data_IF_884694597924
#
_entry.id   IF_884694597924
#
_cell.length_a   1.000
_cell.length_b   1.000
_cell.length_c   1.000
_cell.angle_alpha   90.00
_cell.angle_beta   90.00
_cell.angle_gamma   90.00
#
_symmetry.space_group_name_H-M   'P 1'
#
loop_
_entity.id
_entity.type
_entity.pdbx_description
1 polymer ?
#
# COMPACT_ATOMS: atom_id res chain seq x y z
N UNK A 1 -12.61 -37.66 19.81
CA UNK A 1 -13.69 -37.63 18.92
C UNK A 1 -13.59 -35.77 18.80
N UNK A 2 -12.61 -35.25 17.81
CA UNK A 2 -12.68 -34.00 18.37
C UNK A 2 -14.67 -33.11 17.17
N UNK A 3 -15.33 -32.37 17.73
CA UNK A 3 -16.39 -31.65 17.53
C UNK A 3 -15.91 -31.16 16.19
N UNK A 4 -17.26 -31.14 14.77
CA UNK A 4 -16.62 -30.11 13.96
C UNK A 4 -17.13 -28.96 14.24
N UNK A 5 -15.75 -27.91 13.68
CA UNK A 5 -16.50 -26.41 13.65
C UNK A 5 -17.43 -26.54 12.83
N UNK A 6 -18.60 -25.81 13.86
CA UNK A 6 -19.85 -25.51 12.81
C UNK A 6 -19.69 -24.32 12.05
N UNK A 7 -20.43 -24.42 10.68
CA UNK A 7 -20.03 -23.20 9.66
C UNK A 7 -20.91 -21.94 10.28
N UNK A 8 -19.57 -20.79 10.23
CA UNK A 8 -20.54 -19.57 10.46
C UNK A 8 -21.45 -18.83 9.57
N UNK A 9 -22.30 -18.67 10.02
CA UNK A 9 -23.95 -18.92 9.10
C UNK A 9 -23.89 -17.32 8.46
N UNK A 10 -23.65 -16.86 7.47
CA UNK A 10 -23.58 -16.11 6.57
C UNK A 10 -24.81 -15.04 6.88
N UNK A 11 -24.86 -14.36 8.03
CA UNK A 11 -25.88 -13.18 8.03
C UNK A 11 -25.17 -11.97 7.22
N UNK A 12 -25.60 -11.71 6.00
CA UNK A 12 -24.95 -10.30 5.30
C UNK A 12 -24.78 -9.74 6.52
N UNK A 13 -22.79 -9.35 7.03
CA UNK A 13 -22.49 -8.18 7.79
C UNK A 13 -22.50 -7.56 6.93
N UNK A 14 -23.37 -6.14 7.27
CA UNK A 14 -23.25 -4.63 7.05
C UNK A 14 -21.47 -4.72 7.08
N UNK A 15 -21.31 -4.18 5.45
CA UNK A 15 -20.22 -3.53 5.12
C UNK A 15 -19.42 -2.79 6.03
N UNK A 16 -18.38 -2.67 7.30
CA UNK A 16 -17.87 -1.79 8.24
C UNK A 16 -17.75 -0.53 7.36
N UNK A 17 -18.19 0.09 8.23
CA UNK A 17 -17.76 1.89 8.14
C UNK A 17 -16.33 1.95 8.02
N UNK A 18 -15.95 2.55 6.70
CA UNK A 18 -14.79 2.70 6.69
C UNK A 18 -14.08 4.28 6.33
N UNK A 19 -13.03 4.48 6.96
CA UNK A 19 -12.73 5.74 6.67
C UNK A 19 -11.12 5.84 6.68
N UNK A 20 -10.36 6.58 5.34
CA UNK A 20 -9.00 6.52 5.14
C UNK A 20 -8.50 8.22 5.21
N UNK A 21 -7.77 7.98 6.45
CA UNK A 21 -7.16 9.19 6.54
C UNK A 21 -5.51 9.61 6.35
N UNK A 22 -5.24 10.51 4.90
CA UNK A 22 -4.03 10.59 4.61
C UNK A 22 -3.99 12.45 4.22
N UNK A 23 -2.40 12.22 3.64
CA UNK A 23 -2.24 13.31 3.03
C UNK A 23 -2.65 13.74 1.42
N UNK A 24 -3.52 14.89 1.08
CA UNK A 24 -3.19 14.83 -0.52
C UNK A 24 -1.86 14.27 -1.26
N UNK A 25 -1.55 13.11 -1.34
CA UNK A 25 -0.47 12.35 -1.89
C UNK A 25 -0.63 11.35 -1.89
N UNK A 26 -0.03 10.64 -3.13
CA UNK A 26 -0.06 9.70 -3.99
C UNK A 26 0.80 8.28 -3.77
N UNK A 27 1.06 8.55 -2.73
CA UNK A 27 2.06 7.97 -1.58
C UNK A 27 1.28 6.32 -0.87
N UNK A 28 1.91 6.61 0.64
CA UNK A 28 1.57 5.19 1.22
C UNK A 28 0.21 5.01 1.66
N UNK A 29 -0.64 5.46 1.42
CA UNK A 29 -1.99 5.90 1.42
C UNK A 29 -2.85 5.77 0.52
N UNK A 30 -2.34 5.53 -1.22
CA UNK A 30 -2.99 5.28 -2.38
C UNK A 30 -3.19 4.07 -2.84
N UNK A 31 -2.18 3.20 -2.14
CA UNK A 31 -2.61 1.31 -2.71
C UNK A 31 -4.31 1.19 -2.01
N UNK A 32 -4.03 1.96 -0.84
CA UNK A 32 -5.36 1.49 -0.21
C UNK A 32 -6.54 2.00 -0.74
N UNK A 33 -6.41 3.42 -1.20
CA UNK A 33 -7.76 3.98 -1.41
C UNK A 33 -8.01 3.04 -2.93
N UNK A 34 -7.06 2.40 -3.43
CA UNK A 34 -7.08 2.30 -5.13
C UNK A 34 -8.12 0.90 -4.77
N UNK A 35 -7.47 0.05 -3.94
CA UNK A 35 -8.16 -1.03 -3.65
C UNK A 35 -9.68 -1.39 -3.15
N UNK A 36 -10.16 -0.40 -2.46
CA UNK A 36 -11.38 0.10 -2.03
C UNK A 36 -12.24 0.40 -2.99
N UNK A 37 -11.55 1.70 -3.94
CA UNK A 37 -12.07 1.73 -5.25
C UNK A 37 -12.23 0.86 -6.50
N UNK A 38 -11.70 0.43 -6.84
CA UNK A 38 -11.30 -0.73 -7.86
C UNK A 38 -12.66 -1.98 -6.72
N UNK A 39 -12.41 -2.55 -5.63
CA UNK A 39 -13.09 -3.45 -5.64
C UNK A 39 -14.83 -2.61 -5.09
N UNK A 40 -14.84 -1.41 -4.98
CA UNK A 40 -16.28 -0.54 -5.16
C UNK A 40 -16.69 -0.68 -3.62
N UNK A 41 -15.67 -0.72 -2.72
CA UNK A 41 -16.10 -0.84 -1.14
C UNK A 41 -16.02 0.75 -0.71
N UNK A 42 -17.40 1.11 -0.43
CA UNK A 42 -17.68 2.51 0.67
C UNK A 42 -17.11 3.55 1.52
N UNK A 43 -16.58 3.87 1.24
CA UNK A 43 -15.11 4.89 2.47
C UNK A 43 -15.37 6.13 2.01
N UNK A 44 -15.16 7.00 3.63
CA UNK A 44 -14.63 8.32 3.13
C UNK A 44 -13.16 8.43 2.93
N UNK A 45 -13.14 9.17 2.38
CA UNK A 45 -11.35 9.32 1.92
C UNK A 45 -11.10 10.59 2.38
N UNK A 46 -10.69 10.84 3.30
CA UNK A 46 -10.69 12.18 4.17
C UNK A 46 -9.00 12.60 4.02
N UNK A 47 -8.88 13.70 3.69
CA UNK A 47 -7.55 13.91 2.84
C UNK A 47 -7.37 15.33 3.67
N UNK A 48 -5.65 15.34 4.30
CA UNK A 48 -5.28 16.34 5.14
C UNK A 48 -5.48 18.08 4.49
N UNK A 49 -6.45 18.34 4.92
CA UNK A 49 -6.93 20.11 3.99
C UNK A 49 -5.69 20.75 3.40
N UNK A 50 -4.68 20.91 4.31
CA UNK A 50 -2.96 21.90 4.29
C UNK A 50 -2.21 21.08 5.37
N UNK A 51 -0.63 21.18 4.82
CA UNK A 51 0.14 20.21 5.42
C UNK A 51 1.07 21.17 7.08
N UNK A 52 0.27 22.50 6.96
CA UNK A 52 0.86 23.56 7.99
C UNK A 52 -0.40 22.67 9.20
N UNK A 53 -1.17 22.38 9.04
CA UNK A 53 -2.25 21.45 9.59
C UNK A 53 -1.60 20.30 10.53
N UNK A 54 -0.69 19.65 9.44
CA UNK A 54 0.05 18.32 10.02
C UNK A 54 0.50 18.21 11.71
N UNK A 55 1.85 19.65 11.65
CA UNK A 55 2.37 19.14 13.11
C UNK A 55 1.22 18.98 14.57
N UNK A 56 -0.13 20.15 14.52
CA UNK A 56 -1.33 20.11 15.36
C UNK A 56 -1.67 18.73 15.39
N UNK A 57 -2.39 18.01 13.99
CA UNK A 57 -2.52 16.67 14.31
C UNK A 57 -1.93 15.21 14.13
N UNK A 58 -0.59 15.83 14.15
CA UNK A 58 0.32 14.31 14.42
C UNK A 58 0.46 13.96 15.61
N UNK A 59 0.58 14.69 16.85
CA UNK A 59 0.39 13.54 17.96
C UNK A 59 -1.15 13.55 18.51
N UNK A 60 -1.95 13.41 17.86
CA UNK A 60 -3.59 12.89 17.48
C UNK A 60 -3.66 11.45 17.12
N UNK A 61 -2.47 11.15 16.12
CA UNK A 61 -2.47 9.84 15.50
C UNK A 61 -1.86 8.62 16.35
N UNK A 62 -1.97 7.63 15.83
CA UNK A 62 -2.16 6.29 15.99
C UNK A 62 -0.23 6.18 17.02
N UNK A 63 0.49 6.35 15.46
CA UNK A 63 1.57 6.05 15.05
C UNK A 63 2.77 7.52 15.08
N UNK A 64 2.38 8.94 15.22
CA UNK A 64 2.35 9.90 14.81
C UNK A 64 2.41 9.87 13.40
N UNK A 65 2.11 9.20 12.66
CA UNK A 65 2.19 9.15 11.27
C UNK A 65 0.81 9.11 10.40
N UNK A 66 0.88 9.57 9.44
CA UNK A 66 -0.65 9.03 8.39
C UNK A 66 0.30 7.92 7.23
N UNK A 67 -0.32 6.61 6.29
CA UNK A 67 -2.37 6.84 7.10
C UNK A 67 -2.46 6.17 7.82
N UNK A 68 -3.80 6.49 7.99
CA UNK A 68 -4.76 5.63 8.94
C UNK A 68 -5.92 5.01 8.33
N UNK A 69 -6.48 3.73 8.70
CA UNK A 69 -7.90 3.21 8.53
C UNK A 69 -8.79 3.26 9.89
N UNK A 70 -9.56 3.89 9.72
CA UNK A 70 -10.70 3.43 11.07
C UNK A 70 -11.74 3.30 9.94
N UNK A 71 -12.07 1.30 10.84
CA UNK A 71 -13.21 0.60 10.64
C UNK A 71 -13.99 0.44 11.73
N UNK A 72 -15.21 1.19 11.35
CA UNK A 72 -16.45 0.47 12.33
C UNK A 72 -16.66 -1.11 12.65
N UNK A 73 -16.80 -1.40 13.74
CA UNK A 73 -17.50 -2.94 14.26
C UNK A 73 -18.17 -2.85 15.35
N UNK A 74 -19.22 -3.26 14.95
CA UNK A 74 -20.58 -2.47 15.89
C UNK A 74 -20.55 -1.15 16.35
N UNK A 75 -20.70 -0.84 17.58
CA UNK A 75 -20.87 0.35 17.63
C UNK A 75 -19.22 1.26 17.95
N UNK A 76 -18.54 0.69 17.55
CA UNK A 76 -17.21 1.18 18.36
C UNK A 76 -16.45 1.53 16.66
N UNK A 77 -15.29 2.17 16.49
CA UNK A 77 -14.30 2.70 15.68
C UNK A 77 -13.20 2.33 16.30
N UNK A 78 -12.11 1.53 15.24
CA UNK A 78 -11.25 0.78 15.47
C UNK A 78 -10.22 1.76 14.58
N UNK A 79 -8.69 1.87 15.04
CA UNK A 79 -8.56 2.83 14.22
C UNK A 79 -6.50 1.81 14.23
N UNK A 80 -6.19 1.67 12.70
CA UNK A 80 -5.53 1.26 12.59
C UNK A 80 -4.58 2.06 11.20
N UNK A 81 -3.15 1.42 11.43
CA UNK A 81 -1.95 2.12 10.59
C UNK A 81 -1.10 1.18 9.87
N UNK A 82 0.28 1.66 9.53
CA UNK A 82 0.93 1.05 8.56
C UNK A 82 0.45 0.50 7.24
N UNK A 83 0.86 1.26 6.14
CA UNK A 83 0.18 1.25 5.01
C UNK A 83 0.25 -0.23 4.44
N UNK A 84 0.78 -1.24 4.46
CA UNK A 84 0.87 -2.35 3.56
C UNK A 84 -0.37 -3.24 4.97
N UNK A 85 -0.36 -3.25 6.12
CA UNK A 85 -1.17 -3.60 6.77
C UNK A 85 -2.70 -3.03 6.36
N UNK A 86 -3.31 -1.86 6.29
CA UNK A 86 -4.17 -1.21 5.78
C UNK A 86 -4.54 -2.11 4.17
N UNK A 87 -3.32 -2.17 3.44
CA UNK A 87 -3.41 -2.61 1.88
C UNK A 87 -4.21 -3.94 2.19
N UNK A 88 -3.63 -5.09 2.58
CA UNK A 88 -3.79 -6.25 3.01
C UNK A 88 -5.05 -6.69 3.51
N UNK A 89 -5.51 -5.77 4.30
CA UNK A 89 -7.16 -5.44 5.02
C UNK A 89 -8.49 -5.51 3.37
N UNK A 90 -7.69 -3.90 2.99
CA UNK A 90 -8.47 -3.67 1.80
C UNK A 90 -8.61 -4.83 0.86
N UNK A 91 -7.46 -5.53 0.04
CA UNK A 91 -7.13 -6.45 -0.48
C UNK A 91 -8.42 -7.76 -0.17
N UNK A 92 -8.38 -8.40 1.04
CA UNK A 92 -9.27 -9.61 1.65
C UNK A 92 -10.14 -8.44 1.30
N UNK A 93 -11.21 -7.44 1.96
CA UNK A 93 -12.34 -6.76 1.45
C UNK A 93 -12.76 -6.69 0.24
N UNK A 94 -11.84 -6.58 -1.33
CA UNK A 94 -12.47 -6.76 -2.21
C UNK A 94 -11.30 -7.70 -2.99
N UNK A 95 -11.10 -8.73 -2.62
CA UNK A 95 -10.86 -10.14 -3.78
C UNK A 95 -9.36 -9.87 -4.41
N UNK A 96 -8.96 -8.76 -4.01
CA UNK A 96 -7.22 -7.90 -4.30
C UNK A 96 -6.39 -8.81 -3.50
N UNK A 97 -6.32 -9.59 -2.74
CA UNK A 97 -5.44 -10.44 -1.98
C UNK A 97 -5.93 -11.93 -1.93
N UNK A 98 -4.56 -12.59 -2.35
CA UNK A 98 -5.13 -14.13 -2.57
C UNK A 98 -5.21 -14.97 -1.56
N UNK A 99 -5.91 -16.14 -1.65
CA UNK A 99 -6.66 -16.99 -0.41
C UNK A 99 -5.90 -18.05 -0.39
N UNK A 100 -5.06 -18.31 -1.35
CA UNK A 100 -3.73 -19.13 -1.22
C UNK A 100 -2.26 -19.13 -0.56
N UNK A 101 -1.96 -19.31 0.84
CA UNK A 101 -0.92 -19.29 1.59
C UNK A 101 0.41 -18.84 0.74
N UNK A 102 0.68 -19.86 -0.57
CA UNK A 102 2.24 -19.33 -1.30
C UNK A 102 1.67 -18.19 -1.84
N UNK A 103 0.63 -18.01 -2.70
CA UNK A 103 0.26 -16.99 -3.41
C UNK A 103 0.41 -15.29 -2.46
N UNK A 104 -0.24 -15.54 -1.39
CA UNK A 104 -0.38 -14.63 -0.30
C UNK A 104 1.02 -14.05 -0.03
N UNK A 105 2.14 -15.50 0.43
CA UNK A 105 3.53 -14.78 0.88
C UNK A 105 4.28 -14.34 -0.34
N UNK A 106 3.75 -14.74 -1.59
CA UNK A 106 4.09 -14.09 -2.56
C UNK A 106 4.10 -12.30 -2.84
N UNK A 107 2.67 -12.38 -2.83
CA UNK A 107 2.09 -10.71 -2.24
C UNK A 107 2.74 -10.06 -1.48
N UNK A 108 3.10 -10.35 -0.51
CA UNK A 108 3.83 -9.80 0.56
C UNK A 108 5.36 -9.92 0.84
N UNK A 109 5.76 -10.68 0.38
CA UNK A 109 7.62 -10.42 -0.32
C UNK A 109 7.83 -9.49 -1.43
N UNK A 110 6.43 -9.09 -2.41
CA UNK A 110 7.03 -8.41 -3.05
C UNK A 110 6.48 -6.74 -2.49
N UNK A 111 5.55 -6.72 -1.69
CA UNK A 111 4.88 -5.64 -1.25
C UNK A 111 6.19 -5.09 -0.28
N UNK A 112 7.40 -6.09 0.99
CA UNK A 112 8.14 -5.73 1.39
C UNK A 112 9.39 -5.61 0.13
N UNK A 113 9.42 -5.72 -0.50
CA UNK A 113 10.70 -5.29 -1.83
C UNK A 113 10.40 -3.82 -1.95
N UNK A 114 8.86 -3.70 -2.22
CA UNK A 114 8.62 -1.96 -3.04
C UNK A 114 8.79 -1.11 -1.26
N UNK A 115 8.90 -1.36 -0.35
CA UNK A 115 8.78 -0.58 0.74
C UNK A 115 10.33 -0.75 1.08
N UNK A 116 11.55 -1.58 0.59
CA UNK A 116 13.13 -1.07 0.98
C UNK A 116 13.50 -0.57 -0.57
N UNK A 117 12.76 -0.34 -1.64
CA UNK A 117 13.41 0.65 -2.32
C UNK A 117 12.69 2.77 -1.52
N UNK A 118 11.43 2.23 -1.44
CA UNK A 118 10.63 3.66 -0.88
C UNK A 118 11.72 3.74 0.08
N UNK A 119 12.12 2.89 0.98
CA UNK A 119 13.38 3.26 2.10
C UNK A 119 14.67 4.20 1.57
N UNK A 120 14.94 3.67 0.17
CA UNK A 120 16.11 4.49 -0.26
C UNK A 120 15.84 5.25 -0.85
N UNK A 121 14.59 5.92 -1.04
CA UNK A 121 14.32 7.16 -2.12
C UNK A 121 13.98 7.95 -1.01
N UNK A 122 13.43 7.83 0.00
CA UNK A 122 12.39 9.19 1.16
C UNK A 122 13.93 9.93 1.69
N UNK A 123 14.72 9.47 1.93
CA UNK A 123 15.88 10.71 2.28
C UNK A 123 16.40 11.28 1.37
N UNK A 124 16.33 11.09 0.17
CA UNK A 124 16.71 12.13 -1.22
C UNK A 124 15.72 13.10 -0.51
N UNK A 125 14.18 12.71 -1.26
CA UNK A 125 13.18 13.45 -0.49
C UNK A 125 13.43 14.83 0.60
N UNK A 126 13.72 14.38 2.10
CA UNK A 126 13.62 14.94 2.63
C UNK A 126 15.26 15.87 3.11
N UNK A 127 15.69 15.47 1.96
CA UNK A 127 17.26 16.71 1.82
C UNK A 127 17.01 17.95 1.54
N UNK A 128 17.86 19.05 2.50
CA UNK A 128 17.23 20.26 2.37
C UNK A 128 18.26 20.88 1.51
N UNK A 129 19.86 20.26 1.49
CA UNK A 129 21.04 20.51 0.69
C UNK A 129 21.12 20.42 -0.54
N UNK A 130 21.02 21.29 -1.62
CA UNK A 130 20.61 21.00 -2.85
C UNK A 130 21.83 20.16 -3.27
N UNK A 131 23.15 20.13 -3.21
CA UNK A 131 24.42 19.33 -3.75
C UNK A 131 24.08 18.00 -2.94
N UNK A 132 23.89 17.56 -1.93
CA UNK A 132 23.69 16.27 -1.05
C UNK A 132 22.18 15.84 -1.80
N UNK A 133 21.04 16.36 -2.23
CA UNK A 133 20.07 15.86 -2.83
C UNK A 133 20.67 15.73 -4.34
N UNK A 134 21.21 16.04 -4.99
CA UNK A 134 21.25 15.49 -6.67
C UNK A 134 22.64 14.72 -6.32
N UNK A 135 23.03 14.60 -5.69
CA UNK A 135 24.36 13.03 -5.53
C UNK A 135 23.47 11.86 -4.95
N UNK A 136 22.50 12.39 -4.26
CA UNK A 136 21.71 10.82 -3.79
C UNK A 136 21.01 10.49 -4.44
N UNK A 137 20.47 11.51 -5.36
CA UNK A 137 19.67 11.05 -6.75
C UNK A 137 20.61 10.72 -7.90
N UNK A 138 21.40 11.16 -8.10
CA UNK A 138 22.09 10.65 -8.82
C UNK A 138 22.48 8.64 -8.89
N UNK A 139 23.14 8.91 -7.24
CA UNK A 139 22.94 7.56 -7.09
C UNK A 139 22.01 6.42 -6.84
N UNK A 140 20.62 7.03 -6.70
CA UNK A 140 19.33 6.65 -6.94
C UNK A 140 19.41 5.87 -8.27
N UNK A 141 19.56 6.52 -9.19
CA UNK A 141 19.37 7.21 -10.71
C UNK A 141 20.47 5.92 -11.16
N UNK A 142 21.56 5.69 -10.96
CA UNK A 142 22.28 4.99 -11.40
C UNK A 142 22.72 3.75 -11.17
N UNK A 143 22.77 3.48 -9.49
CA UNK A 143 22.64 2.13 -9.49
C UNK A 143 21.82 1.55 -8.79
N UNK A 144 20.87 2.02 -7.70
CA UNK A 144 19.66 1.62 -6.83
C UNK A 144 18.56 1.29 -7.53
N UNK A 145 18.02 2.24 -8.82
CA UNK A 145 16.67 2.29 -9.02
C UNK A 145 16.90 1.16 -10.58
N UNK A 146 18.09 1.12 -11.38
CA UNK A 146 18.12 0.03 -12.42
C UNK A 146 18.37 -0.86 -11.10
N UNK A 147 18.65 -1.39 -10.74
CA UNK A 147 19.04 -2.85 -10.15
C UNK A 147 17.34 -3.25 -9.47
N UNK A 148 16.87 -2.86 -9.00
CA UNK A 148 15.23 -3.07 -7.88
C UNK A 148 14.74 -3.06 -9.64
N UNK A 149 14.13 -2.14 -10.03
CA UNK A 149 13.40 -2.30 -11.47
C UNK A 149 13.60 -3.67 -11.89
N UNK A 150 14.83 -4.05 -12.24
CA UNK A 150 15.31 -5.29 -13.20
C UNK A 150 15.00 -6.20 -12.29
N UNK A 151 14.85 -5.83 -11.09
CA UNK A 151 14.39 -7.18 -9.90
C UNK A 151 12.99 -7.52 -10.65
N UNK A 152 12.05 -6.17 -10.18
CA UNK A 152 10.78 -6.26 -10.53
C UNK A 152 10.37 -6.65 -12.05
N UNK A 153 11.21 -6.25 -13.19
CA UNK A 153 10.98 -7.06 -14.09
C UNK A 153 10.85 -8.38 -14.25
N UNK A 154 12.05 -9.22 -13.68
CA UNK A 154 12.38 -10.14 -13.41
C UNK A 154 10.85 -11.20 -13.03
N UNK A 155 10.65 -10.40 -11.69
CA UNK A 155 9.35 -11.15 -11.06
C UNK A 155 7.92 -11.22 -11.96
N UNK A 156 7.92 -9.64 -12.52
CA UNK A 156 6.75 -10.25 -13.37
C UNK A 156 6.60 -10.97 -14.73
N UNK A 157 7.87 -11.16 -15.06
CA UNK A 157 8.42 -12.08 -16.33
C UNK A 157 8.08 -13.69 -16.01
N UNK A 158 8.25 -14.15 -14.82
CA UNK A 158 8.05 -14.93 -14.00
C UNK A 158 6.44 -15.38 -13.55
N UNK A 159 5.70 -14.62 -13.60
CA UNK A 159 4.09 -14.77 -13.96
C UNK A 159 3.27 -14.46 -15.23
N UNK A 160 3.91 -14.59 -16.26
CA UNK A 160 3.21 -14.14 -17.04
C UNK A 160 2.99 -12.87 -18.18
N UNK A 161 4.36 -12.13 -17.63
CA UNK A 161 4.35 -10.64 -17.85
C UNK A 161 3.19 -9.72 -17.76
N UNK A 162 1.90 -10.02 -17.12
CA UNK A 162 1.16 -9.16 -17.00
C UNK A 162 0.41 -8.57 -15.78
N UNK A 163 0.69 -9.58 -14.82
CA UNK A 163 0.34 -8.72 -13.23
C UNK A 163 1.68 -9.70 -12.68
N UNK A 164 1.97 -8.62 -11.30
CA UNK A 164 2.74 -9.15 -10.09
C UNK A 164 2.67 -10.55 -9.93
N UNK A 165 1.43 -10.82 -9.47
CA UNK A 165 1.18 -11.80 -8.76
C UNK A 165 0.06 -13.02 -9.58
N UNK A 166 -0.23 -14.38 -8.95
CA UNK A 166 -1.69 -15.11 -9.44
C UNK A 166 -2.36 -14.87 -8.10
N UNK A 167 -3.48 -15.49 -8.09
CA UNK A 167 -4.52 -15.49 -7.55
C UNK A 167 -5.31 -16.79 -8.20
N UNK A 168 -5.60 -17.82 -7.22
CA UNK A 168 -6.03 -19.12 -7.68
C UNK A 168 -5.59 -19.68 -9.03
N UNK A 169 -4.44 -19.30 -9.00
CA UNK A 169 -3.28 -19.69 -10.10
C UNK A 169 -3.40 -19.52 -11.01
N UNK A 170 -3.91 -18.65 -11.38
CA UNK A 170 -4.12 -17.08 -12.50
C UNK A 170 -3.21 -16.00 -12.83
N UNK A 171 -2.68 -15.11 -13.22
CA UNK A 171 -2.41 -13.92 -13.30
C UNK A 171 -3.47 -13.18 -12.84
N UNK A 172 -3.46 -12.28 -12.30
CA UNK A 172 -4.69 -11.72 -11.48
C UNK A 172 -3.55 -10.35 -10.81
N UNK A 173 -4.87 -8.86 -11.43
CA UNK A 173 -4.34 -7.95 -10.34
C UNK A 173 -4.53 -8.14 -9.00
N UNK A 174 -3.43 -7.83 -7.89
CA UNK A 174 -3.55 -8.16 -6.71
C UNK A 174 -2.61 -6.44 -5.86
N UNK A 175 -3.12 -6.45 -4.81
CA UNK A 175 -2.39 -5.77 -4.06
C UNK A 175 -0.54 -5.10 -4.39
N UNK A 176 -0.13 -6.21 -4.75
CA UNK A 176 1.37 -5.97 -4.66
C UNK A 176 1.54 -5.02 -6.66
N UNK A 177 0.51 -4.65 -7.37
CA UNK A 177 0.39 -4.30 -8.43
C UNK A 177 -0.25 -2.66 -7.77
N UNK A 178 -0.70 -2.75 -6.97
CA UNK A 178 -0.97 -1.20 -6.51
C UNK A 178 -0.01 -0.52 -5.59
N UNK A 179 1.07 -1.58 -4.68
CA UNK A 179 2.10 -1.29 -4.52
C UNK A 179 2.96 -0.46 -5.74
N UNK A 180 3.15 -1.31 -6.89
CA UNK A 180 3.97 -1.18 -7.47
C UNK A 180 3.86 0.11 -7.94
N UNK A 181 2.46 0.34 -8.74
CA UNK A 181 2.41 1.41 -9.23
C UNK A 181 2.09 2.47 -8.52
N UNK A 182 1.95 2.64 -7.34
CA UNK A 182 1.93 4.05 -6.40
C UNK A 182 3.65 3.96 -6.16
N UNK A 183 4.43 3.52 -5.99
CA UNK A 183 5.92 3.78 -6.49
C UNK A 183 6.08 4.10 -7.89
N UNK A 184 5.85 3.46 -9.11
CA UNK A 184 5.90 4.05 -9.95
C UNK A 184 5.60 5.45 -10.54
N UNK A 185 4.18 5.89 -9.99
CA UNK A 185 3.72 7.15 -9.65
C UNK A 185 4.43 8.44 -8.99
N UNK A 186 5.18 7.74 -7.85
CA UNK A 186 6.49 8.72 -7.11
C UNK A 186 7.43 8.77 -7.90
N UNK A 187 7.70 8.00 -9.10
CA UNK A 187 8.82 7.93 -9.49
C UNK A 187 8.71 8.75 -11.25
N UNK A 188 7.54 8.71 -11.46
CA UNK A 188 7.31 9.72 -12.99
C UNK A 188 6.54 10.76 -12.83
N UNK A 189 5.98 10.82 -11.11
CA UNK A 189 5.31 11.92 -11.20
C UNK A 189 6.20 13.36 -10.58
N UNK A 190 7.40 13.54 -11.07
CA UNK A 190 8.58 14.30 -10.86
C UNK A 190 8.67 14.88 -9.41
N UNK A 191 8.30 14.18 -8.35
CA UNK A 191 8.75 14.12 -6.92
C UNK A 191 10.30 13.83 -6.99
N UNK A 192 10.82 13.48 -7.95
CA UNK A 192 12.28 13.22 -7.80
C UNK A 192 13.05 13.86 -8.32
N UNK A 193 12.87 14.93 -9.42
CA UNK A 193 13.09 15.66 -10.45
C UNK A 193 14.20 16.96 -9.72
N UNK A 194 14.97 16.62 -10.01
CA UNK A 194 16.34 18.16 -9.92
C UNK A 194 17.47 16.89 -8.71
#
# INVERSE_FOLDING_TARGET
RAQPLTSRSAMAAATPKLKLSYFNLKARGEPTRLALVIGKVPFEDWRLPAFDQWPAMKPTTRWGQLPELTVGEGDSELVFAQGDAMLRYAGKLTGLYPTDDLEALRVDEFLGAVEDVRMQIVPSVREKDAEKKAAMRKALDEETLPMWLGKFDGFIGTNGGTYLAKSGGKPALTIADLGLYALMSWLTGGVLDG
#
